data_IF_311140807422
#
_entry.id   IF_311140807422
#
_cell.length_a   1.000
_cell.length_b   1.000
_cell.length_c   1.000
_cell.angle_alpha   90.00
_cell.angle_beta   90.00
_cell.angle_gamma   90.00
#
_symmetry.space_group_name_H-M   'P 1'
#
loop_
_entity.id
_entity.type
_entity.pdbx_description
1 polymer ?
#
# COMPACT_ATOMS: atom_id res chain seq x y z
N UNK A 1 15.20 -13.04 -3.55
CA UNK A 1 13.74 -12.59 -2.71
C UNK A 1 14.65 -12.38 -1.83
N UNK A 2 14.41 -10.79 -1.64
CA UNK A 2 15.26 -9.93 -0.33
C UNK A 2 14.59 -10.40 0.88
N UNK A 3 15.34 -11.05 1.70
CA UNK A 3 15.05 -11.05 3.65
C UNK A 3 15.71 -9.51 3.85
N UNK A 4 15.12 -9.23 5.01
CA UNK A 4 15.34 -8.18 6.03
C UNK A 4 16.78 -7.95 6.29
N UNK A 5 17.35 -8.76 6.26
CA UNK A 5 18.47 -8.45 6.39
C UNK A 5 19.85 -8.47 5.01
N UNK A 6 18.86 -8.66 3.83
CA UNK A 6 19.31 -8.07 1.86
C UNK A 6 18.98 -6.32 2.18
N UNK A 7 18.87 -5.56 3.28
CA UNK A 7 18.61 -4.37 2.80
C UNK A 7 20.25 -4.46 2.78
N UNK A 8 20.57 -4.66 1.56
CA UNK A 8 22.24 -3.84 1.48
C UNK A 8 22.49 -2.94 1.32
N UNK A 9 23.72 -2.42 1.85
CA UNK A 9 24.45 -1.09 2.14
C UNK A 9 23.36 -0.02 2.21
N UNK A 10 22.76 0.78 3.11
CA UNK A 10 22.63 1.93 3.34
C UNK A 10 23.68 3.04 3.01
N UNK A 11 23.10 3.48 2.14
CA UNK A 11 23.24 4.34 1.20
C UNK A 11 23.06 5.32 2.47
N UNK A 12 24.41 6.12 2.69
CA UNK A 12 24.20 7.21 3.71
C UNK A 12 23.53 8.48 2.95
N UNK A 13 22.26 8.66 3.57
CA UNK A 13 21.13 9.47 3.23
C UNK A 13 21.40 10.79 3.69
N UNK A 14 22.15 11.92 3.27
CA UNK A 14 22.07 13.02 4.14
C UNK A 14 20.74 13.66 4.06
N UNK A 15 20.39 13.28 5.86
CA UNK A 15 19.40 13.59 6.37
C UNK A 15 18.77 15.12 6.45
N UNK A 16 19.96 15.97 6.23
CA UNK A 16 19.94 17.34 6.32
C UNK A 16 19.45 17.65 5.48
N UNK A 17 19.69 17.18 3.54
CA UNK A 17 19.63 17.89 2.69
C UNK A 17 18.49 17.28 2.21
N UNK A 18 17.89 15.62 2.58
CA UNK A 18 16.05 15.80 2.78
C UNK A 18 15.81 16.53 3.61
N UNK A 19 15.98 16.67 4.90
CA UNK A 19 14.99 18.11 5.47
C UNK A 19 14.59 19.17 4.63
N UNK A 20 16.25 19.91 4.40
CA UNK A 20 15.76 20.67 3.27
C UNK A 20 14.66 20.83 2.06
N UNK A 21 14.66 19.80 1.24
CA UNK A 21 13.97 19.76 -0.01
C UNK A 21 12.34 19.75 0.77
N UNK A 22 11.81 19.29 1.91
CA UNK A 22 10.30 19.26 2.66
C UNK A 22 9.79 21.39 2.06
N UNK A 23 8.94 21.28 1.76
CA UNK A 23 7.94 21.66 1.76
C UNK A 23 7.10 21.89 3.00
N UNK A 24 6.27 22.91 3.31
CA UNK A 24 5.80 23.37 4.90
C UNK A 24 4.84 22.49 5.28
N UNK A 25 3.76 21.79 5.03
CA UNK A 25 2.79 20.70 5.31
C UNK A 25 4.03 19.99 5.73
N UNK A 26 5.01 19.15 4.85
CA UNK A 26 5.42 17.72 5.09
C UNK A 26 6.81 18.50 6.28
N UNK A 27 6.94 19.08 6.03
CA UNK A 27 7.95 19.99 7.69
C UNK A 27 7.34 19.73 8.20
N UNK A 28 6.03 20.03 8.64
CA UNK A 28 5.34 20.46 9.90
C UNK A 28 4.95 18.70 10.49
N UNK A 29 4.53 18.01 9.67
CA UNK A 29 4.48 16.43 9.99
C UNK A 29 5.57 15.77 10.21
N UNK A 30 7.09 15.92 9.76
CA UNK A 30 8.03 15.72 10.22
C UNK A 30 8.87 16.04 11.58
N UNK A 31 8.12 17.45 11.56
CA UNK A 31 8.48 17.77 13.10
C UNK A 31 7.57 17.62 14.27
N UNK A 32 6.80 17.33 14.03
CA UNK A 32 5.42 16.59 14.75
C UNK A 32 6.14 15.08 15.17
N UNK A 33 6.52 14.29 13.91
CA UNK A 33 6.46 12.64 14.52
C UNK A 33 7.91 12.67 15.20
N UNK A 34 9.19 13.38 14.72
CA UNK A 34 10.46 13.89 15.27
C UNK A 34 9.94 14.07 16.60
N UNK A 35 9.74 15.17 17.18
CA UNK A 35 9.22 16.03 17.99
C UNK A 35 8.37 14.84 19.34
N UNK A 36 7.50 14.23 18.90
CA UNK A 36 7.16 13.42 19.66
C UNK A 36 8.17 12.52 19.89
N UNK A 37 8.45 11.31 19.24
CA UNK A 37 9.93 10.26 19.35
C UNK A 37 11.02 10.74 20.02
N UNK A 38 11.00 11.70 20.06
CA UNK A 38 12.18 12.41 21.07
C UNK A 38 12.18 13.00 22.45
N UNK A 39 10.26 13.54 22.29
CA UNK A 39 10.14 13.48 23.54
C UNK A 39 10.47 12.30 24.59
N UNK A 40 9.59 11.32 23.64
CA UNK A 40 9.17 10.16 24.68
C UNK A 40 7.97 9.75 25.91
N UNK A 41 7.21 10.93 25.50
CA UNK A 41 6.27 11.60 26.54
C UNK A 41 4.51 10.55 26.33
N UNK A 42 4.47 10.29 24.91
CA UNK A 42 3.36 9.68 24.34
C UNK A 42 3.55 9.09 23.16
N UNK A 43 2.73 7.95 23.12
CA UNK A 43 3.16 6.88 21.75
C UNK A 43 2.24 8.15 20.35
N UNK A 44 2.74 8.37 19.29
CA UNK A 44 2.39 8.67 18.03
C UNK A 44 1.36 7.67 17.51
N UNK A 45 0.17 7.81 17.07
CA UNK A 45 -0.71 7.02 16.00
C UNK A 45 -1.39 8.23 15.28
N UNK A 46 -0.27 8.28 14.12
CA UNK A 46 -1.03 9.33 13.51
C UNK A 46 -1.32 9.13 11.50
N UNK A 47 -2.49 9.29 11.46
CA UNK A 47 -2.68 8.92 9.81
C UNK A 47 -2.75 10.52 8.78
N UNK A 48 -1.75 10.33 7.87
CA UNK A 48 -1.76 11.21 7.16
C UNK A 48 -1.86 10.73 5.95
N UNK A 49 -2.57 11.90 4.23
CA UNK A 49 -3.01 11.89 3.71
C UNK A 49 -2.02 11.75 2.30
N UNK A 50 -0.91 11.87 2.54
CA UNK A 50 0.02 12.00 1.29
C UNK A 50 1.33 11.08 1.61
N UNK A 51 1.95 10.66 0.69
CA UNK A 51 3.28 9.32 0.54
C UNK A 51 4.52 10.12 0.84
N UNK A 52 5.40 9.54 1.83
CA UNK A 52 6.32 10.11 2.00
C UNK A 52 7.64 9.24 2.06
N UNK A 53 8.76 9.49 1.59
CA UNK A 53 9.94 8.91 1.60
C UNK A 53 10.94 8.85 2.22
N UNK A 54 11.06 10.52 3.12
CA UNK A 54 11.96 10.88 3.93
C UNK A 54 12.21 10.92 5.16
N UNK A 55 11.29 10.14 5.87
CA UNK A 55 10.99 10.07 7.35
C UNK A 55 12.35 8.58 7.72
N UNK A 56 13.14 8.04 6.84
CA UNK A 56 13.69 7.11 7.74
C UNK A 56 14.32 7.62 9.19
N UNK A 57 14.01 7.27 9.85
CA UNK A 57 15.02 7.72 11.60
C UNK A 57 15.22 5.65 11.30
N UNK A 58 16.52 5.77 11.58
CA UNK A 58 17.60 4.09 12.01
C UNK A 58 16.34 3.36 12.67
N UNK A 59 15.51 3.67 13.83
CA UNK A 59 14.66 2.60 14.07
C UNK A 59 13.53 2.65 13.94
N UNK A 60 13.02 2.57 12.59
CA UNK A 60 11.83 2.67 11.61
C UNK A 60 11.49 1.25 10.69
N UNK A 61 10.73 0.37 11.18
CA UNK A 61 10.21 -0.39 9.93
C UNK A 61 9.18 -0.07 9.14
N UNK A 62 9.44 0.39 7.67
CA UNK A 62 8.24 0.61 6.60
C UNK A 62 7.89 -0.76 5.71
N UNK A 63 6.60 -0.24 5.44
CA UNK A 63 5.85 -1.13 5.06
C UNK A 63 4.50 -0.88 4.04
N UNK A 64 3.94 -1.48 3.25
CA UNK A 64 2.61 -1.36 2.56
C UNK A 64 1.84 -3.14 2.19
N UNK A 65 0.38 -2.50 1.77
CA UNK A 65 -0.22 -3.82 1.39
C UNK A 65 0.21 -4.14 0.29
N UNK A 66 0.44 -3.89 -0.63
CA UNK A 66 0.75 -4.13 -1.65
C UNK A 66 2.17 -4.30 -2.30
N UNK A 67 2.82 -5.19 -2.93
CA UNK A 67 4.34 -5.42 -3.46
C UNK A 67 4.73 -4.30 -4.22
N UNK A 68 4.41 -3.72 -4.98
CA UNK A 68 4.41 -2.64 -5.80
C UNK A 68 4.63 -1.35 -4.55
N UNK A 69 3.88 -1.53 -3.85
CA UNK A 69 3.69 -0.29 -2.85
C UNK A 69 5.04 -0.26 -2.09
N UNK A 70 5.05 -1.57 -1.74
CA UNK A 70 6.58 -1.77 -0.63
C UNK A 70 7.47 -1.94 -1.55
N UNK A 71 7.66 -2.14 -2.32
CA UNK A 71 8.97 -2.17 -3.47
C UNK A 71 9.46 -0.29 -3.44
N UNK A 72 8.35 0.34 -3.92
CA UNK A 72 8.55 2.09 -4.22
C UNK A 72 8.99 2.69 -2.78
N UNK A 73 8.79 2.04 -1.69
CA UNK A 73 9.31 2.82 -0.39
C UNK A 73 10.74 2.00 0.42
N UNK A 74 11.16 1.00 -0.70
CA UNK A 74 12.51 0.22 0.32
C UNK A 74 11.71 -0.71 1.79
N UNK A 75 10.61 -0.82 1.40
CA UNK A 75 9.72 -1.73 2.54
C UNK A 75 9.81 -3.29 2.23
N UNK A 76 8.70 -3.83 3.02
CA UNK A 76 8.24 -5.24 2.95
C UNK A 76 6.72 -5.32 2.32
N UNK A 77 6.18 -5.98 2.08
CA UNK A 77 5.00 -6.23 2.63
C UNK A 77 4.18 -6.34 3.65
N UNK A 78 3.41 -5.77 4.61
CA UNK A 78 2.88 -6.02 5.54
C UNK A 78 2.64 -7.49 6.37
N UNK A 79 2.02 -8.29 5.52
CA UNK A 79 1.80 -9.50 5.16
C UNK A 79 3.29 -10.47 5.59
N UNK A 80 4.26 -9.64 5.36
CA UNK A 80 5.50 -10.57 5.21
C UNK A 80 6.29 -9.94 6.41
N UNK A 81 6.36 -8.51 6.40
CA UNK A 81 6.80 -8.26 7.79
C UNK A 81 6.40 -8.75 8.97
N UNK A 82 5.18 -8.69 9.15
CA UNK A 82 4.75 -9.41 10.19
C UNK A 82 4.13 -10.99 10.45
N UNK A 83 4.28 -11.52 9.20
CA UNK A 83 4.08 -12.63 9.19
C UNK A 83 2.37 -13.02 9.12
N UNK A 84 1.50 -11.87 8.55
CA UNK A 84 -0.05 -12.34 8.64
C UNK A 84 -0.21 -13.02 7.79
N UNK A 85 -1.41 -13.76 7.90
CA UNK A 85 -1.76 -15.15 7.77
C UNK A 85 -2.71 -15.13 6.38
N UNK A 86 -1.98 -15.68 5.22
CA UNK A 86 -2.63 -15.63 3.98
C UNK A 86 -3.00 -16.22 3.69
N UNK A 87 -4.26 -16.56 2.59
CA UNK A 87 -5.03 -17.95 1.98
C UNK A 87 -5.75 -17.29 1.05
N UNK A 88 -5.83 -18.22 -0.16
CA UNK A 88 -6.22 -17.64 -1.17
C UNK A 88 -7.68 -17.77 -1.88
N UNK A 89 -8.34 -16.73 -1.85
CA UNK A 89 -9.39 -16.52 -2.32
C UNK A 89 -10.33 -16.17 -1.08
N UNK A 90 -9.56 -16.05 -0.11
CA UNK A 90 -10.46 -15.31 1.35
C UNK A 90 -9.48 -14.82 2.18
N UNK A 91 -10.23 -14.17 3.33
CA UNK A 91 -9.37 -13.68 4.43
C UNK A 91 -9.48 -14.93 5.68
N UNK A 92 -8.02 -15.66 5.88
CA UNK A 92 -8.19 -16.47 6.80
C UNK A 92 -8.07 -15.92 7.96
N UNK A 93 -8.60 -16.66 8.69
CA UNK A 93 -9.15 -16.64 10.97
C UNK A 93 -7.69 -15.86 11.42
N UNK A 94 -7.56 -14.98 12.03
CA UNK A 94 -6.21 -14.83 13.04
C UNK A 94 -5.60 -16.16 13.69
N UNK A 95 -5.00 -16.09 14.12
CA UNK A 95 -4.45 -17.44 14.39
C UNK A 95 -2.61 -16.90 14.82
N UNK A 96 -2.34 -17.22 16.40
CA UNK A 96 -0.65 -16.84 17.19
C UNK A 96 -0.33 -17.31 16.20
N UNK A 97 1.21 -17.20 15.96
CA UNK A 97 2.45 -17.50 15.44
C UNK A 97 3.06 -18.39 16.41
N UNK A 98 3.77 -19.61 15.97
CA UNK A 98 4.33 -20.30 16.65
C UNK A 98 5.48 -19.54 17.42
N UNK A 99 5.62 -20.49 18.59
CA UNK A 99 6.99 -19.68 19.19
C UNK A 99 8.30 -19.22 18.84
N UNK A 100 8.92 -20.41 17.42
CA UNK A 100 10.13 -20.26 17.00
C UNK A 100 9.88 -19.03 16.00
N UNK A 101 9.09 -19.17 15.30
CA UNK A 101 8.82 -17.86 14.04
C UNK A 101 8.66 -16.69 15.16
N UNK A 102 7.78 -16.62 16.15
CA UNK A 102 7.85 -15.53 17.27
C UNK A 102 9.32 -15.24 17.90
N UNK A 103 10.35 -15.96 18.28
CA UNK A 103 11.64 -15.51 18.53
C UNK A 103 12.23 -15.03 17.49
N UNK A 104 12.50 -15.17 16.28
CA UNK A 104 12.94 -14.75 15.34
C UNK A 104 12.15 -13.30 15.01
N UNK A 105 10.97 -12.94 14.90
CA UNK A 105 10.24 -11.61 14.77
C UNK A 105 10.76 -10.75 15.76
N UNK A 106 10.43 -11.44 16.97
CA UNK A 106 11.74 -10.04 18.06
C UNK A 106 12.36 -9.79 17.95
N UNK A 107 13.35 -10.93 17.52
CA UNK A 107 15.04 -10.16 17.40
C UNK A 107 15.14 -9.31 16.11
N UNK A 108 14.47 -9.74 15.24
CA UNK A 108 14.38 -8.61 14.30
C UNK A 108 13.99 -7.32 13.62
N UNK A 109 12.85 -7.28 14.88
CA UNK A 109 11.88 -6.16 15.55
C UNK A 109 12.13 -5.67 16.69
N UNK A 110 13.43 -6.20 17.46
CA UNK A 110 13.73 -5.42 18.64
C UNK A 110 13.62 -4.16 18.92
N UNK A 111 14.90 -3.94 18.19
CA UNK A 111 15.32 -1.93 18.16
C UNK A 111 14.00 -1.19 17.88
N UNK A 112 12.93 -1.58 16.66
CA UNK A 112 12.04 -1.15 15.63
C UNK A 112 11.29 0.14 17.17
N UNK A 113 11.02 1.26 16.98
CA UNK A 113 10.36 1.99 17.89
C UNK A 113 8.95 3.22 17.10
N UNK A 114 9.54 3.05 15.79
CA UNK A 114 8.11 3.77 14.45
C UNK A 114 7.66 2.58 13.51
N UNK A 115 6.39 2.53 12.89
CA UNK A 115 5.63 1.54 12.22
C UNK A 115 5.34 2.55 11.03
N UNK A 116 5.76 2.83 10.21
CA UNK A 116 4.69 3.27 8.32
C UNK A 116 4.66 2.36 8.30
N UNK A 117 3.18 2.80 8.15
CA UNK A 117 2.02 1.93 6.52
C UNK A 117 1.71 2.60 5.16
N UNK A 118 2.59 2.61 4.56
CA UNK A 118 1.73 3.53 3.16
C UNK A 118 0.64 2.65 2.53
N UNK A 119 0.07 3.43 1.49
CA UNK A 119 -0.70 3.10 0.98
C UNK A 119 -2.13 2.37 2.01
N UNK A 120 -2.44 3.07 3.23
CA UNK A 120 -3.45 2.46 4.38
C UNK A 120 -5.07 2.66 3.51
N UNK A 121 -5.28 2.95 2.31
CA UNK A 121 -6.38 3.06 1.67
C UNK A 121 -6.92 1.83 1.26
N UNK A 122 -6.00 0.88 1.16
CA UNK A 122 -6.07 -0.41 0.75
C UNK A 122 -5.91 -1.58 1.89
N UNK A 123 -5.54 -0.64 3.23
CA UNK A 123 -5.89 -2.00 4.27
C UNK A 123 -7.39 -1.91 5.10
N UNK A 124 -7.60 -2.76 4.96
CA UNK A 124 -8.61 -3.37 5.62
C UNK A 124 -9.12 -3.29 6.95
N UNK A 125 -10.13 -2.99 7.70
CA UNK A 125 -9.97 -2.62 9.34
C UNK A 125 -9.90 -3.93 9.77
N UNK A 126 -9.95 -5.26 8.86
CA UNK A 126 -9.50 -6.32 9.78
C UNK A 126 -7.86 -6.44 9.63
N UNK A 127 -7.45 -6.43 9.03
CA UNK A 127 -5.98 -6.44 8.52
C UNK A 127 -5.07 -5.53 9.38
N UNK A 128 -5.97 -4.20 9.36
CA UNK A 128 -5.13 -3.12 10.79
C UNK A 128 -5.68 -4.11 12.24
N UNK A 129 -6.84 -4.60 12.63
CA UNK A 129 -6.67 -5.17 13.84
C UNK A 129 -5.54 -6.25 13.58
N UNK A 130 -5.39 -7.08 13.02
CA UNK A 130 -4.39 -8.09 12.76
C UNK A 130 -2.82 -7.77 12.82
N UNK A 131 -2.91 -6.29 12.33
CA UNK A 131 -1.62 -5.32 12.82
C UNK A 131 -1.18 -5.51 14.08
N UNK A 132 -2.60 -4.72 14.56
CA UNK A 132 -2.48 -4.75 16.25
C UNK A 132 -2.05 -5.80 16.77
N UNK A 133 -3.02 -6.86 16.83
CA UNK A 133 -2.66 -7.99 17.44
C UNK A 133 -1.59 -8.82 17.19
N UNK A 134 -0.89 -8.70 16.17
CA UNK A 134 0.29 -9.30 15.85
C UNK A 134 1.81 -8.44 16.68
N UNK A 135 1.47 -7.02 16.45
CA UNK A 135 2.57 -6.43 17.00
C UNK A 135 2.68 -6.51 18.86
N UNK A 136 1.00 -6.58 18.93
CA UNK A 136 1.04 -7.05 20.72
C UNK A 136 1.72 -8.19 21.13
N UNK A 137 1.37 -9.43 20.05
CA UNK A 137 2.39 -10.62 20.87
C UNK A 137 3.94 -10.89 19.97
N UNK A 138 4.08 -9.72 19.19
CA UNK A 138 5.78 -9.36 19.36
C UNK A 138 6.59 -8.64 20.39
N UNK A 139 5.65 -7.70 21.00
CA UNK A 139 6.31 -7.16 22.33
C UNK A 139 5.69 -7.35 23.26
N UNK A 140 5.17 -8.14 23.39
CA UNK A 140 4.68 -8.96 24.47
C UNK A 140 3.78 -7.90 25.64
N UNK A 141 2.41 -7.02 25.11
CA UNK A 141 2.20 -6.14 25.16
C UNK A 141 0.41 -6.25 25.41
N UNK A 142 0.35 -7.54 25.51
CA UNK A 142 -1.14 -7.39 25.03
C UNK A 142 -2.04 -7.55 26.67
N UNK A 143 -1.22 -7.53 27.97
CA UNK A 143 -1.96 -7.66 29.31
C UNK A 143 -1.35 -6.02 29.59
N UNK A 144 -1.26 -5.65 28.91
CA UNK A 144 -0.15 -3.51 29.25
C UNK A 144 -1.58 -2.92 28.75
N UNK A 145 -1.63 -1.98 29.85
CA UNK A 145 -2.32 -0.55 29.94
C UNK A 145 -1.67 0.19 29.07
N UNK A 146 -2.71 0.62 27.72
CA UNK A 146 -2.21 1.06 26.79
C UNK A 146 -1.69 0.09 25.88
N UNK A 147 -1.63 -1.13 25.57
CA UNK A 147 -0.64 -2.14 24.88
C UNK A 147 -1.00 -2.39 23.12
N UNK A 148 -1.64 -1.20 23.14
CA UNK A 148 -1.87 -1.31 21.53
C UNK A 148 -0.91 -0.57 20.63
N UNK A 149 -0.80 -1.63 19.95
CA UNK A 149 0.28 -1.59 18.87
C UNK A 149 1.70 -2.07 19.33
N UNK A 150 1.80 -3.09 20.16
CA UNK A 150 2.72 -3.36 21.10
C UNK A 150 3.93 -2.44 21.50
N UNK A 151 3.17 -1.17 21.64
CA UNK A 151 3.34 0.08 22.42
C UNK A 151 4.82 0.84 21.45
N UNK A 152 4.46 0.58 20.09
CA UNK A 152 5.02 1.06 19.09
C UNK A 152 4.37 2.63 18.30
N UNK A 153 5.30 3.82 18.12
CA UNK A 153 4.88 4.74 17.11
C UNK A 153 4.56 3.89 15.73
N UNK A 154 2.80 4.47 15.23
CA UNK A 154 2.46 4.10 13.93
C UNK A 154 1.72 5.18 13.12
N UNK A 155 2.27 4.98 12.13
CA UNK A 155 2.19 6.25 11.04
C UNK A 155 1.71 5.87 9.87
N UNK A 156 0.29 5.95 9.65
CA UNK A 156 -0.46 5.80 8.45
C UNK A 156 -0.29 6.34 7.43
N UNK A 157 -0.10 6.07 6.19
CA UNK A 157 0.19 6.98 5.31
C UNK A 157 -0.76 6.60 3.29
N UNK A 158 -1.63 7.34 3.09
CA UNK A 158 -2.58 7.13 1.60
C UNK A 158 -3.38 8.38 1.71
N UNK A 159 -4.28 7.74 0.81
CA UNK A 159 -5.58 8.74 0.07
C UNK A 159 -6.44 7.95 0.50
N UNK A 160 -7.23 7.93 1.68
CA UNK A 160 -8.57 7.24 1.80
C UNK A 160 -9.91 7.44 0.42
N UNK A 161 -9.38 7.91 0.06
CA UNK A 161 -10.46 8.49 -1.57
C UNK A 161 -9.79 7.63 -2.93
N UNK A 162 -8.68 7.25 -2.63
CA UNK A 162 -8.00 6.34 -3.77
C UNK A 162 -8.85 4.66 -3.65
N UNK A 163 -8.20 4.11 -3.93
CA UNK A 163 -9.15 2.30 -4.33
C UNK A 163 -8.85 1.77 -2.86
N UNK A 164 -10.03 1.16 -2.76
CA UNK A 164 -10.62 0.74 -0.92
C UNK A 164 -10.32 -0.63 -0.84
N UNK A 165 -10.15 -1.42 0.03
CA UNK A 165 -9.78 -2.95 0.44
C UNK A 165 -10.32 -3.71 -0.57
N UNK A 166 -9.85 -4.81 -1.36
CA UNK A 166 -10.63 -5.76 -2.17
C UNK A 166 -11.75 -6.39 -1.41
N UNK A 167 -13.03 -6.17 -1.65
CA UNK A 167 -14.10 -7.02 -0.75
C UNK A 167 -14.22 -6.99 0.79
N UNK A 168 -13.67 -6.08 0.98
CA UNK A 168 -13.62 -5.78 2.17
C UNK A 168 -13.61 -4.40 2.83
N UNK A 169 -14.54 -3.86 4.22
CA UNK A 169 -13.83 -3.11 4.65
C UNK A 169 -13.32 -1.67 5.01
N UNK A 170 -13.02 -0.71 4.37
CA UNK A 170 -12.01 0.25 5.09
C UNK A 170 -11.29 -0.01 6.72
N UNK A 171 -10.33 0.19 7.04
CA UNK A 171 -9.80 0.69 8.19
C UNK A 171 -10.40 1.54 8.99
N UNK A 172 -11.04 2.54 8.59
CA UNK A 172 -12.25 3.29 9.45
C UNK A 172 -13.44 2.84 9.83
N UNK A 173 -13.97 2.03 8.91
CA UNK A 173 -15.24 1.19 9.57
C UNK A 173 -14.90 -0.01 10.37
N UNK A 174 -16.42 0.61 11.68
CA UNK A 174 -15.97 -0.94 12.76
C UNK A 174 -16.37 -1.91 12.21
N UNK A 175 -15.58 -2.61 12.57
CA UNK A 175 -15.71 -4.21 12.25
C UNK A 175 -17.09 -4.68 12.97
N UNK A 176 -17.89 -5.57 12.43
CA UNK A 176 -19.02 -6.29 12.39
C UNK A 176 -18.88 -7.38 13.68
N UNK A 177 -19.60 -7.49 14.58
CA UNK A 177 -19.91 -8.57 15.06
C UNK A 177 -19.61 -9.97 15.18
N UNK A 178 -20.20 -10.17 13.75
CA UNK A 178 -20.15 -11.24 12.95
C UNK A 178 -18.74 -11.48 12.65
N UNK A 179 -18.10 -10.36 11.84
CA UNK A 179 -16.94 -10.45 11.51
C UNK A 179 -16.11 -10.78 12.84
N UNK A 180 -16.54 -9.94 13.44
CA UNK A 180 -15.06 -10.27 15.23
C UNK A 180 -15.19 -11.42 15.66
N UNK A 181 -16.54 -11.90 15.54
CA UNK A 181 -16.44 -14.21 16.06
C UNK A 181 -16.09 -14.54 15.00
N UNK A 182 -16.13 -14.27 13.58
CA UNK A 182 -15.31 -15.51 12.46
C UNK A 182 -14.03 -15.45 12.48
N UNK A 183 -13.10 -14.08 12.33
CA UNK A 183 -12.09 -13.89 12.30
C UNK A 183 -10.89 -13.92 13.48
N UNK A 184 -11.84 -12.64 14.60
CA UNK A 184 -10.71 -12.84 15.78
C UNK A 184 -10.82 -14.00 17.13
N UNK A 185 -12.40 -14.64 16.95
CA UNK A 185 -12.91 -15.50 18.12
C UNK A 185 -13.03 -14.55 19.09
N UNK A 186 -13.73 -13.57 19.13
CA UNK A 186 -14.07 -12.56 20.37
C UNK A 186 -15.43 -12.25 20.09
N UNK A 187 -15.80 -11.82 21.59
CA UNK A 187 -17.28 -11.34 21.40
C UNK A 187 -17.40 -10.10 21.27
N UNK A 188 -16.05 -8.81 21.23
CA UNK A 188 -15.96 -7.46 20.66
C UNK A 188 -14.84 -7.31 20.04
N UNK A 189 -14.80 -5.85 19.34
CA UNK A 189 -13.50 -5.33 18.97
C UNK A 189 -14.04 -3.80 19.00
N UNK A 190 -12.81 -3.21 19.62
CA UNK A 190 -13.14 -1.96 19.59
C UNK A 190 -12.57 -1.09 18.35
N UNK A 191 -13.19 -0.14 17.51
CA UNK A 191 -12.58 0.35 16.08
C UNK A 191 -11.52 0.89 16.71
N UNK A 192 -10.35 0.83 16.90
CA UNK A 192 -8.48 1.26 16.60
C UNK A 192 -8.52 2.88 16.21
N UNK A 193 -9.18 2.78 14.30
CA UNK A 193 -8.69 4.05 13.90
C UNK A 193 -9.41 5.19 14.45
N UNK A 194 -10.86 5.10 15.11
CA UNK A 194 -11.44 6.27 15.42
C UNK A 194 -10.97 6.32 16.83
N UNK A 195 -10.93 5.11 17.65
CA UNK A 195 -10.62 5.34 19.03
C UNK A 195 -8.66 6.15 19.32
N UNK A 196 -7.96 5.42 18.51
CA UNK A 196 -6.35 5.80 18.62
C UNK A 196 -5.78 6.76 17.52
N UNK A 197 -6.39 7.14 16.14
CA UNK A 197 -4.96 7.68 15.46
C UNK A 197 -5.85 9.28 15.57
N UNK A 198 -4.95 10.01 15.42
CA UNK A 198 -5.06 11.49 14.76
C UNK A 198 -4.95 11.56 13.41
N UNK A 199 -5.49 12.64 12.96
CA UNK A 199 -5.50 12.76 11.19
C UNK A 199 -4.48 13.75 11.38
N UNK A 200 -4.12 14.39 10.33
CA UNK A 200 -3.44 15.44 9.74
C UNK A 200 -3.43 15.60 8.21
N UNK A 201 -3.18 16.30 7.24
CA UNK A 201 -3.56 16.09 6.01
C UNK A 201 -2.35 17.69 4.96
N UNK A 202 -1.53 16.98 4.07
CA UNK A 202 -0.79 16.99 3.28
C UNK A 202 -1.60 18.26 2.08
N UNK A 203 -1.44 19.61 2.25
CA UNK A 203 -2.55 20.42 1.66
C UNK A 203 -1.77 20.79 0.09
N UNK A 204 -0.54 20.59 -0.05
CA UNK A 204 0.21 20.98 -1.20
C UNK A 204 0.42 19.61 -1.69
N UNK A 205 -0.25 19.81 -3.17
CA UNK A 205 0.02 19.17 -3.68
C UNK A 205 1.70 19.13 -4.80
N UNK A 206 2.65 18.45 -4.39
CA UNK A 206 4.05 18.83 -5.46
C UNK A 206 3.88 17.67 -6.70
N UNK A 207 2.72 16.87 -7.23
CA UNK A 207 2.93 15.87 -8.13
C UNK A 207 2.53 16.58 -9.46
N UNK A 208 1.76 17.15 -9.70
CA UNK A 208 0.87 18.26 -10.71
C UNK A 208 1.58 19.76 -10.48
N UNK A 209 2.92 19.73 -9.72
CA UNK A 209 3.60 20.92 -9.55
C UNK A 209 4.09 21.49 -10.76
N UNK A 210 3.49 22.45 -11.27
CA UNK A 210 3.53 23.65 -12.65
C UNK A 210 1.94 23.44 -13.26
N UNK A 211 1.36 22.70 -13.39
CA UNK A 211 -0.04 22.38 -14.02
C UNK A 211 -0.95 22.93 -13.05
N UNK A 212 -1.07 24.36 -12.97
CA UNK A 212 -2.28 24.77 -11.65
C UNK A 212 -3.66 24.06 -12.52
N UNK A 213 -4.11 24.19 -13.66
CA UNK A 213 -5.90 23.79 -14.06
C UNK A 213 -6.02 21.95 -14.23
N UNK A 214 -4.67 21.43 -14.20
CA UNK A 214 -4.64 19.80 -14.25
C UNK A 214 -4.84 19.80 -12.62
N UNK A 215 -4.15 19.71 -11.67
CA UNK A 215 -4.13 19.91 -9.78
C UNK A 215 -5.76 20.26 -9.91
N UNK A 216 -6.00 21.00 -10.02
CA UNK A 216 -7.62 21.23 -9.64
C UNK A 216 -8.38 20.41 -9.85
N UNK A 217 -8.67 20.18 -11.48
CA UNK A 217 -9.35 19.62 -11.97
C UNK A 217 -8.92 18.01 -11.12
N UNK A 218 -7.88 17.37 -10.84
CA UNK A 218 -7.69 16.12 -9.81
C UNK A 218 -8.09 16.16 -8.64
N UNK A 219 -8.17 17.60 -8.25
CA UNK A 219 -8.99 17.99 -6.83
C UNK A 219 -9.97 17.44 -6.99
N UNK A 220 -10.70 17.81 -7.77
CA UNK A 220 -12.30 17.75 -8.15
C UNK A 220 -13.04 16.34 -8.73
N UNK A 221 -11.73 15.48 -9.09
CA UNK A 221 -12.23 13.80 -9.78
C UNK A 221 -12.09 13.29 -8.08
N UNK A 222 -11.64 13.50 -7.20
CA UNK A 222 -10.50 12.91 -6.49
C UNK A 222 -12.07 13.13 -5.08
N UNK A 223 -12.66 14.10 -5.01
CA UNK A 223 -14.30 13.99 -4.43
C UNK A 223 -15.26 13.86 -5.73
N UNK A 224 -15.35 13.69 -6.48
CA UNK A 224 -16.27 13.56 -7.27
C UNK A 224 -17.43 14.53 -7.47
N UNK A 225 -16.87 15.73 -7.83
CA UNK A 225 -16.99 17.36 -8.01
C UNK A 225 -16.57 17.76 -9.17
N UNK A 226 -17.06 17.03 -10.59
CA UNK A 226 -16.39 17.38 -11.54
C UNK A 226 -17.51 18.66 -12.40
N UNK A 227 -16.47 19.21 -13.22
CA UNK A 227 -17.19 20.88 -13.39
C UNK A 227 -17.52 20.73 -15.25
N UNK A 228 -18.01 21.24 -16.12
CA UNK A 228 -18.27 21.13 -17.65
C UNK A 228 -16.78 21.35 -18.01
N UNK A 229 -16.32 22.54 -17.56
CA UNK A 229 -14.66 22.73 -18.12
C UNK A 229 -14.18 21.72 -17.86
N UNK A 230 -13.68 20.91 -16.95
CA UNK A 230 -13.00 18.99 -16.66
C UNK A 230 -13.30 18.37 -17.41
N UNK A 231 -14.43 18.31 -17.73
CA UNK A 231 -14.98 17.13 -18.93
C UNK A 231 -14.74 17.70 -20.13
N UNK A 232 -14.49 18.92 -20.50
CA UNK A 232 -13.64 19.35 -21.98
C UNK A 232 -12.50 19.25 -22.02
N UNK A 233 -11.60 19.18 -20.70
CA UNK A 233 -10.27 19.29 -20.60
C UNK A 233 -9.85 17.26 -21.03
N UNK A 234 -10.74 16.67 -20.35
CA UNK A 234 -10.83 15.30 -20.24
C UNK A 234 -11.00 14.25 -21.51
N UNK A 235 -12.39 15.25 -22.28
CA UNK A 235 -12.73 14.68 -24.18
C UNK A 235 -11.69 14.79 -24.56
N UNK A 236 -10.21 15.95 -24.73
CA UNK A 236 -9.31 16.68 -25.45
C UNK A 236 -8.40 15.21 -25.47
N UNK A 237 -8.48 14.69 -23.95
CA UNK A 237 -7.15 13.38 -24.44
C UNK A 237 -7.97 12.17 -25.12
N UNK A 238 -8.99 12.17 -25.25
CA UNK A 238 -9.90 10.83 -25.75
C UNK A 238 -9.00 10.33 -27.00
N UNK A 239 -8.43 8.85 -27.21
CA UNK A 239 -8.37 8.87 -28.44
C UNK A 239 -9.23 7.91 -28.99
N UNK A 240 -10.00 8.16 -30.57
CA UNK A 240 -10.84 8.19 -31.35
C UNK A 240 -10.23 6.65 -32.09
N UNK A 241 -10.97 5.37 -31.62
CA UNK A 241 -10.57 3.98 -32.58
C UNK A 241 -11.58 3.94 -33.70
N UNK A 242 -11.14 4.19 -35.08
CA UNK A 242 -12.28 3.58 -35.95
C UNK A 242 -13.24 2.69 -35.93
N UNK A 243 -12.37 1.22 -35.57
CA UNK A 243 -13.06 -0.04 -35.76
C UNK A 243 -13.77 0.04 -34.55
N UNK A 244 -15.19 -1.19 -34.73
CA UNK A 244 -16.18 -1.25 -33.63
C UNK A 244 -15.89 -2.88 -33.12
N UNK A 245 -14.75 -3.59 -34.01
CA UNK A 245 -14.37 -5.35 -33.49
C UNK A 245 -12.95 -5.19 -32.50
N UNK A 246 -13.52 -5.92 -31.61
CA UNK A 246 -12.10 -6.05 -30.41
C UNK A 246 -10.16 -6.05 -31.16
N UNK A 247 -10.62 -6.66 -32.60
CA UNK A 247 -9.44 -7.17 -32.74
C UNK A 247 -8.63 -5.88 -33.34
N UNK A 248 -9.15 -5.69 -33.95
CA UNK A 248 -8.72 -4.10 -35.35
C UNK A 248 -8.58 -2.89 -34.06
N UNK A 249 -9.36 -2.94 -33.08
CA UNK A 249 -9.01 -1.64 -31.95
C UNK A 249 -8.05 -2.21 -30.60
N UNK A 250 -7.58 -3.14 -30.63
CA UNK A 250 -6.36 -3.33 -29.93
C UNK A 250 -5.14 -3.05 -30.94
N UNK A 251 -5.83 -3.74 -32.41
CA UNK A 251 -4.07 -3.29 -33.15
C UNK A 251 -4.22 -1.90 -33.19
N UNK A 252 -5.09 -0.91 -33.38
CA UNK A 252 -5.25 0.24 -33.13
C UNK A 252 -4.19 0.91 -31.70
N UNK A 253 -4.88 0.06 -30.78
CA UNK A 253 -4.38 0.65 -29.67
C UNK A 253 -2.84 0.54 -29.41
N UNK A 254 -2.28 -0.38 -29.90
CA UNK A 254 -0.95 -1.24 -29.95
C UNK A 254 -0.25 -0.12 -30.86
N UNK A 255 -0.69 0.41 -32.20
CA UNK A 255 -0.18 1.17 -33.12
C UNK A 255 0.12 2.94 -32.13
N UNK A 256 -1.12 3.11 -31.79
CA UNK A 256 -1.04 4.31 -30.83
C UNK A 256 -0.21 4.31 -29.63
N UNK A 257 0.67 2.60 -29.06
CA UNK A 257 0.89 2.79 -27.53
C UNK A 257 2.59 3.22 -28.54
N UNK A 258 2.77 2.05 -29.63
CA UNK A 258 4.14 2.02 -30.49
C UNK A 258 4.87 3.65 -30.79
N UNK A 259 3.94 4.73 -30.91
CA UNK A 259 4.45 5.90 -31.36
C UNK A 259 3.96 6.69 -30.13
N UNK A 260 4.09 6.58 -28.96
CA UNK A 260 4.91 7.03 -27.59
C UNK A 260 6.14 6.51 -27.23
N UNK A 261 6.37 7.70 -26.13
CA UNK A 261 7.86 7.06 -25.53
C UNK A 261 7.80 5.65 -24.77
N UNK A 262 8.85 4.99 -24.82
CA UNK A 262 9.16 4.12 -24.42
C UNK A 262 9.12 3.64 -22.85
N UNK A 263 9.02 4.62 -22.23
CA UNK A 263 8.72 4.72 -20.74
C UNK A 263 6.97 4.87 -20.79
N UNK A 264 5.61 4.44 -21.50
CA UNK A 264 4.78 4.88 -21.70
C UNK A 264 4.09 3.41 -20.88
N UNK A 265 3.77 3.92 -19.12
CA UNK A 265 2.72 3.02 -18.88
C UNK A 265 1.20 2.85 -19.65
N UNK A 266 0.37 1.66 -19.83
CA UNK A 266 -0.91 1.64 -19.73
C UNK A 266 -1.50 1.05 -18.92
N UNK A 267 -2.38 1.50 -18.35
CA UNK A 267 -3.38 1.27 -17.39
C UNK A 267 -4.86 0.94 -17.82
N UNK A 268 -5.22 -0.55 -17.31
CA UNK A 268 -6.31 -1.29 -17.93
C UNK A 268 -7.62 -1.32 -16.77
N UNK A 269 -9.12 -1.47 -16.61
CA UNK A 269 -9.03 -1.61 -15.69
C UNK A 269 -9.71 -3.18 -14.80
N UNK A 270 -8.94 -4.41 -15.81
CA UNK A 270 -8.91 -6.00 -15.75
C UNK A 270 -7.80 -6.46 -15.99
N UNK A 271 -7.47 -7.99 -15.05
CA UNK A 271 -5.79 -7.97 -15.48
C UNK A 271 -6.44 -9.40 -16.60
N UNK A 272 -7.27 -9.38 -17.21
CA UNK A 272 -7.35 -9.84 -18.80
C UNK A 272 -6.97 -9.16 -19.70
N UNK A 273 -7.73 -8.09 -19.46
CA UNK A 273 -7.34 -6.68 -20.65
C UNK A 273 -6.11 -6.69 -20.09
N UNK A 274 -5.40 -6.53 -19.42
CA UNK A 274 -3.68 -6.33 -18.92
C UNK A 274 -3.01 -7.58 -19.80
N UNK A 275 -3.41 -8.49 -19.84
CA UNK A 275 -2.95 -9.66 -20.58
C UNK A 275 -3.24 -9.70 -22.23
N UNK A 276 -4.69 -9.36 -22.73
CA UNK A 276 -4.39 -9.55 -24.12
C UNK A 276 -3.79 -8.18 -24.84
N UNK A 277 -3.42 -7.00 -23.68
CA UNK A 277 -2.54 -5.86 -24.57
C UNK A 277 -1.01 -5.98 -24.12
N UNK A 278 -0.48 -6.64 -23.64
CA UNK A 278 0.60 -7.11 -22.81
C UNK A 278 1.20 -8.74 -23.92
N UNK A 279 -0.16 -9.34 -24.28
CA UNK A 279 0.63 -10.16 -25.03
C UNK A 279 0.37 -9.85 -26.63
N UNK A 280 -0.18 -8.72 -27.07
CA UNK A 280 -0.63 -8.30 -28.88
C UNK A 280 1.32 -7.11 -29.01
N UNK A 281 1.11 -6.08 -27.75
CA UNK A 281 2.51 -5.64 -27.77
C UNK A 281 3.78 -6.81 -27.69
N UNK A 282 3.44 -7.59 -26.54
CA UNK A 282 4.95 -8.61 -27.01
C UNK A 282 5.54 -9.21 -28.21
N UNK A 283 3.96 -9.52 -29.02
CA UNK A 283 4.03 -10.41 -30.32
C UNK A 283 4.82 -9.30 -31.46
N UNK A 284 4.53 -7.98 -31.30
CA UNK A 284 5.26 -7.05 -32.25
C UNK A 284 6.65 -6.59 -32.03
N UNK A 285 7.35 -7.11 -31.08
CA UNK A 285 8.93 -7.05 -30.67
C UNK A 285 9.49 -8.02 -31.98
N UNK A 286 10.32 -7.43 -32.47
CA UNK A 286 11.12 -8.28 -33.40
C UNK A 286 12.16 -8.83 -32.83
N UNK A 287 12.06 -9.75 -31.59
CA UNK A 287 13.29 -10.51 -31.02
C UNK A 287 13.15 -12.07 -31.20
N UNK A 288 13.66 -12.86 -30.87
CA UNK A 288 13.59 -14.39 -30.24
C UNK A 288 12.91 -13.97 -29.28
N UNK A 289 11.70 -14.99 -29.31
CA UNK A 289 11.04 -15.52 -27.88
C UNK A 289 11.63 -16.58 -27.15
N UNK A 290 11.58 -15.95 -25.91
CA UNK A 290 12.06 -16.89 -25.23
C UNK A 290 11.18 -17.46 -24.17
N UNK A 291 11.05 -18.95 -24.17
CA UNK A 291 9.44 -19.83 -23.06
C UNK A 291 10.29 -19.93 -21.75
N UNK A 292 9.66 -19.38 -20.78
CA UNK A 292 9.94 -19.73 -19.49
C UNK A 292 8.54 -20.70 -18.77
N UNK A 293 9.25 -22.26 -19.04
CA UNK A 293 7.90 -22.98 -18.88
C UNK A 293 8.28 -23.14 -16.88
N UNK A 294 7.30 -22.84 -16.66
CA UNK A 294 7.15 -23.54 -14.78
C UNK A 294 6.33 -24.71 -14.83
N UNK A 295 7.52 -25.66 -13.91
CA UNK A 295 7.34 -27.25 -13.67
C UNK A 295 6.93 -26.79 -12.36
N UNK A 296 5.68 -27.25 -11.70
CA UNK A 296 4.99 -27.31 -10.64
C UNK A 296 5.09 -29.04 -10.12
N UNK A 297 6.18 -28.54 -8.93
CA UNK A 297 6.27 -29.99 -8.34
C UNK A 297 5.70 -30.72 -7.45
N UNK A 298 4.54 -29.77 -7.00
CA UNK A 298 3.68 -30.10 -6.51
C UNK A 298 2.08 -30.11 -6.72
N UNK A 299 1.60 -30.90 -6.67
CA UNK A 299 -0.44 -31.31 -6.96
C UNK A 299 -0.38 -30.52 -5.95
N UNK A 300 -1.16 -29.20 -6.84
CA UNK A 300 -1.68 -28.60 -6.47
C UNK A 300 -3.53 -29.07 -5.80
N UNK A 301 -3.48 -28.66 -4.40
CA UNK A 301 -5.27 -29.35 -3.97
C UNK A 301 -6.02 -28.68 -5.07
N UNK A 302 -7.10 -29.20 -4.80
CA UNK A 302 -7.74 -29.02 -5.98
C UNK A 302 -8.55 -27.92 -6.39
N UNK A 303 -8.85 -27.33 -4.80
CA UNK A 303 -9.36 -25.79 -4.69
C UNK A 303 -8.09 -24.85 -5.22
N UNK A 304 -7.12 -25.17 -5.17
CA UNK A 304 -5.90 -24.14 -5.54
C UNK A 304 -5.63 -24.20 -6.76
N UNK A 305 -5.95 -25.13 -7.62
CA UNK A 305 -5.96 -25.29 -9.20
C UNK A 305 -6.70 -24.34 -9.75
N UNK A 306 -6.10 -23.51 -10.32
CA UNK A 306 -6.58 -22.32 -11.23
C UNK A 306 -7.41 -22.85 -12.66
N UNK A 307 -9.01 -22.10 -12.37
CA UNK A 307 -9.81 -23.07 -12.81
C UNK A 307 -9.41 -22.21 -14.47
N UNK A 308 -9.24 -23.44 -15.32
CA UNK A 308 -9.20 -23.40 -16.79
C UNK A 308 -10.79 -22.81 -17.63
#
# INVERSE_FOLDING_TARGET
>A
MQDFKDLGDKQEIDVSEMISKLNADQRRVFDRVTNTIMSGKSLLRLYDSIKYSSLILEDTAVTAPTGIAAFNIDGLTVHRLLQLPVEHGHTPKYKPLANHVLKVLRADLKDVSLIIIDEVSIISNLVLMYIHLRLSEIYDTIDCDDGWFGQKHVLLFGDLLQLPPVHEDPAFIQLTAENIRKYLGSLNATNIWTTLFDYDELTINMRQQGDGSYRELLSRIRIGLLTPSDCDILEKRKVSFKSESFETRLNELCDFINNLSSDTVCLLPTCHMCNKLNAAMLSRIASKEIFLIAEDTIDCIPYMRKKK
#
